data_IF_293204796116
#
_entry.id   IF_293204796116
#
_cell.length_a   1.000
_cell.length_b   1.000
_cell.length_c   1.000
_cell.angle_alpha   90.00
_cell.angle_beta   90.00
_cell.angle_gamma   90.00
#
_symmetry.space_group_name_H-M   'P 1'
#
loop_
_entity.id
_entity.type
_entity.pdbx_description
1 polymer ?
#
# COMPACT_ATOMS: atom_id res chain seq x y z
N UNK A 1 -20.24 -13.45 -0.49
CA UNK A 1 -19.35 -13.26 0.41
C UNK A 1 -19.26 -11.94 0.81
N UNK A 2 -20.10 -11.03 1.67
CA UNK A 2 -20.36 -9.19 1.25
C UNK A 2 -19.13 -8.84 2.64
N UNK A 3 -17.85 -8.66 1.87
CA UNK A 3 -17.00 -7.89 2.47
C UNK A 3 -17.03 -6.42 2.22
N UNK A 4 -17.77 -5.83 3.14
CA UNK A 4 -18.31 -4.62 3.55
C UNK A 4 -16.85 -3.63 3.78
N UNK A 5 -15.99 -3.78 3.64
CA UNK A 5 -14.10 -3.10 3.82
C UNK A 5 -13.11 -3.11 3.04
N UNK A 6 -13.66 -3.73 1.66
CA UNK A 6 -12.31 -4.05 0.62
C UNK A 6 -12.37 -2.96 -0.27
N UNK A 7 -11.58 -2.10 -0.76
CA UNK A 7 -12.10 -1.81 -2.10
C UNK A 7 -12.45 -2.24 -2.94
N UNK A 8 -13.21 -2.12 -4.25
CA UNK A 8 -14.06 -3.16 -5.05
C UNK A 8 -12.80 -3.16 -6.18
N UNK A 9 -12.51 -4.34 -6.88
CA UNK A 9 -11.65 -4.06 -8.19
C UNK A 9 -11.68 -3.10 -9.26
N UNK A 10 -12.71 -2.65 -9.00
CA UNK A 10 -12.79 -1.19 -10.07
C UNK A 10 -12.33 -0.35 -9.48
N UNK A 11 -11.84 -0.11 -8.17
CA UNK A 11 -11.24 0.83 -7.46
C UNK A 11 -9.68 0.63 -7.23
N UNK A 12 -9.53 -0.92 -6.82
CA UNK A 12 -8.45 -1.33 -7.05
C UNK A 12 -7.81 -1.27 -8.63
N UNK A 13 -8.31 -1.35 -9.64
CA UNK A 13 -7.63 -1.11 -11.22
C UNK A 13 -7.61 0.30 -11.01
N UNK A 14 -8.31 1.30 -10.60
CA UNK A 14 -8.45 2.65 -11.08
C UNK A 14 -7.05 3.47 -9.60
N UNK A 15 -6.85 2.56 -8.68
CA UNK A 15 -5.83 3.27 -8.48
C UNK A 15 -4.63 2.95 -8.70
N UNK A 16 -4.33 1.66 -9.26
CA UNK A 16 -3.41 1.21 -9.74
C UNK A 16 -2.87 2.37 -11.27
N UNK A 17 -3.91 2.74 -12.06
CA UNK A 17 -3.73 3.26 -12.79
C UNK A 17 -3.27 5.00 -12.40
N UNK A 18 -3.62 5.55 -11.22
CA UNK A 18 -3.44 6.67 -10.75
C UNK A 18 -2.38 6.50 -10.52
N UNK A 19 -1.34 5.84 -9.77
CA UNK A 19 0.13 5.21 -9.49
C UNK A 19 0.64 5.43 -10.51
N UNK A 20 0.34 4.65 -11.72
CA UNK A 20 1.21 4.69 -12.77
C UNK A 20 1.28 6.43 -13.55
N UNK A 21 0.62 7.33 -12.87
CA UNK A 21 0.55 8.21 -13.21
C UNK A 21 2.14 9.00 -13.17
N UNK A 22 2.88 9.65 -14.69
CA UNK A 22 3.93 10.07 -14.41
C UNK A 22 4.35 10.94 -13.58
N UNK A 23 3.00 11.91 -13.31
CA UNK A 23 3.08 13.26 -12.58
C UNK A 23 3.79 12.94 -11.26
N UNK A 24 3.06 11.58 -10.81
CA UNK A 24 3.98 10.91 -9.32
C UNK A 24 4.96 10.78 -9.14
N UNK A 25 6.21 10.58 -10.26
CA UNK A 25 7.27 10.21 -10.28
C UNK A 25 7.48 8.57 -10.27
N UNK A 26 7.71 8.38 -8.56
CA UNK A 26 8.07 6.92 -8.59
C UNK A 26 7.55 6.50 -7.02
N UNK A 27 6.06 7.27 -7.35
CA UNK A 27 5.04 6.60 -6.54
C UNK A 27 5.39 4.73 -6.42
N UNK A 28 4.89 4.12 -5.24
CA UNK A 28 5.16 2.56 -5.00
C UNK A 28 3.87 1.69 -5.86
N UNK A 29 4.47 0.60 -6.25
CA UNK A 29 3.08 -0.03 -6.47
C UNK A 29 2.11 -0.75 -5.63
N UNK A 30 0.85 -0.75 -6.36
CA UNK A 30 -0.30 -1.27 -5.32
C UNK A 30 0.05 -2.75 -4.52
N UNK A 31 0.94 -3.06 -5.13
CA UNK A 31 1.41 -4.86 -4.03
C UNK A 31 2.60 -4.11 -2.91
N UNK A 32 3.38 -3.10 -3.38
CA UNK A 32 4.55 -2.58 -2.46
C UNK A 32 3.68 -1.83 -1.36
N UNK A 33 2.74 -0.61 -1.75
CA UNK A 33 1.55 0.22 -0.89
C UNK A 33 1.17 -1.20 0.43
N UNK A 34 0.80 -2.38 -0.45
CA UNK A 34 -0.14 -2.97 0.58
C UNK A 34 0.96 -3.48 1.78
N UNK A 35 2.26 -3.93 1.42
CA UNK A 35 3.48 -4.41 2.23
C UNK A 35 3.72 -3.23 3.28
N UNK A 36 3.90 -1.93 2.90
CA UNK A 36 4.22 -0.83 3.42
C UNK A 36 3.30 -0.55 4.28
N UNK A 37 2.06 -0.82 3.90
CA UNK A 37 0.77 -0.21 4.65
C UNK A 37 0.76 -1.14 5.83
N UNK A 38 1.12 -2.64 5.44
CA UNK A 38 1.06 -3.56 6.62
C UNK A 38 1.90 -3.25 7.87
N UNK A 39 3.49 -2.99 7.12
CA UNK A 39 4.17 -2.38 8.60
C UNK A 39 3.65 -1.25 9.23
N UNK A 40 3.58 -0.23 8.41
CA UNK A 40 3.21 0.96 8.92
C UNK A 40 2.13 0.90 10.25
N UNK A 41 0.71 0.06 9.78
CA UNK A 41 0.23 0.08 10.76
C UNK A 41 -0.08 -1.26 11.90
N UNK A 42 0.94 -2.16 11.62
CA UNK A 42 1.02 -3.13 12.95
C UNK A 42 2.55 -3.13 13.51
N UNK A 43 3.12 -2.32 13.27
CA UNK A 43 4.05 -1.24 14.02
C UNK A 43 4.44 -0.68 15.43
N UNK A 44 4.90 -0.55 16.15
CA UNK A 44 4.98 -0.54 17.79
C UNK A 44 4.13 1.60 17.97
N UNK A 45 4.13 1.85 16.83
CA UNK A 45 3.47 3.05 17.00
C UNK A 45 3.68 3.65 15.13
N UNK A 46 2.10 3.72 14.59
CA UNK A 46 1.19 3.70 13.88
C UNK A 46 2.32 5.56 13.24
N UNK A 47 2.81 5.25 11.90
CA UNK A 47 3.30 5.87 11.40
C UNK A 47 1.83 7.05 10.78
N UNK A 48 2.32 8.49 10.83
CA UNK A 48 1.43 9.47 11.00
C UNK A 48 1.05 9.38 8.98
N UNK A 49 -0.30 9.64 9.09
CA UNK A 49 -0.59 9.82 7.57
C UNK A 49 -0.09 10.22 6.46
N UNK A 50 0.17 11.85 6.98
CA UNK A 50 0.89 12.68 6.33
C UNK A 50 2.32 11.96 5.33
N UNK A 51 3.32 11.32 6.39
CA UNK A 51 4.07 10.93 6.26
C UNK A 51 3.88 9.60 5.60
N UNK A 52 3.10 8.79 5.59
CA UNK A 52 2.55 7.22 4.86
C UNK A 52 2.49 8.21 3.55
N UNK A 53 1.55 8.77 3.23
CA UNK A 53 0.84 9.09 1.79
C UNK A 53 2.02 10.08 0.86
N UNK A 54 3.43 10.87 1.85
CA UNK A 54 4.21 11.21 1.19
C UNK A 54 5.14 9.87 0.65
N UNK A 55 5.54 8.72 1.51
CA UNK A 55 6.26 7.78 0.90
C UNK A 55 5.80 7.11 -0.26
N UNK A 56 4.68 6.63 0.17
CA UNK A 56 3.64 6.44 -0.86
C UNK A 56 3.39 6.88 -2.35
N UNK A 57 3.78 8.21 -2.73
CA UNK A 57 2.69 8.78 -3.73
C UNK A 57 4.21 9.69 -4.14
N UNK A 58 5.27 9.26 -3.55
CA UNK A 58 6.82 10.06 -4.16
C UNK A 58 6.67 11.86 -4.22
N UNK A 59 6.75 12.15 -5.03
CA UNK A 59 7.08 13.40 -5.75
C UNK A 59 6.35 14.62 -4.71
N UNK A 60 6.74 15.51 -4.00
CA UNK A 60 5.66 16.02 -3.12
C UNK A 60 5.53 17.56 -4.04
N UNK A 61 6.05 17.26 -5.00
CA UNK A 61 5.58 18.41 -5.91
C UNK A 61 4.74 18.36 -6.95
N UNK A 62 4.15 17.10 -6.67
CA UNK A 62 3.09 16.54 -7.09
C UNK A 62 1.77 15.96 -6.77
N UNK A 63 2.29 16.25 -5.40
CA UNK A 63 0.51 16.34 -4.75
C UNK A 63 -0.57 16.48 -4.38
N UNK A 64 -0.67 17.71 -5.52
CA UNK A 64 -1.55 18.29 -5.58
C UNK A 64 -2.21 18.24 -6.65
N UNK A 65 -2.05 17.10 -7.65
CA UNK A 65 -2.35 16.99 -9.16
C UNK A 65 -3.99 16.55 -8.69
N UNK A 66 -4.90 16.42 -9.56
CA UNK A 66 -5.97 15.82 -10.06
C UNK A 66 -5.84 13.80 -9.41
N UNK A 67 -4.95 13.67 -9.61
CA UNK A 67 -4.82 12.16 -9.40
C UNK A 67 -3.99 11.72 -8.53
N UNK A 68 -2.98 12.76 -7.53
CA UNK A 68 -2.62 12.38 -6.47
C UNK A 68 -4.02 12.58 -5.54
N UNK A 69 -4.79 13.57 -5.36
CA UNK A 69 -5.63 13.53 -4.80
C UNK A 69 -6.44 12.61 -4.73
N UNK A 70 -7.00 12.14 -5.95
CA UNK A 70 -7.96 10.81 -6.17
C UNK A 70 -7.36 9.84 -5.36
N UNK A 71 -5.72 9.41 -5.48
CA UNK A 71 -4.93 8.25 -5.22
C UNK A 71 -5.57 8.43 -3.72
N UNK A 72 -5.06 10.13 -3.24
CA UNK A 72 -5.24 9.51 -1.69
C UNK A 72 -6.56 9.60 -0.85
N UNK A 73 -7.71 10.09 -1.40
CA UNK A 73 -8.77 9.11 -1.08
C UNK A 73 -9.17 7.25 -1.29
N UNK A 74 -8.38 7.20 -2.25
CA UNK A 74 -8.56 5.54 -2.54
C UNK A 74 -7.65 4.68 -1.15
N UNK A 75 -6.23 5.29 -1.37
CA UNK A 75 -5.10 4.75 -0.49
C UNK A 75 -6.00 5.11 1.56
N UNK A 76 -6.37 6.35 1.49
CA UNK A 76 -7.10 6.26 2.68
C UNK A 76 -8.21 4.94 3.21
N UNK A 77 -9.06 4.57 2.31
CA UNK A 77 -10.18 3.58 2.30
C UNK A 77 -9.14 2.37 2.63
N UNK A 78 -7.96 2.05 1.72
CA UNK A 78 -7.38 1.17 1.01
C UNK A 78 -7.30 0.55 2.74
N UNK A 79 -6.04 1.89 3.20
CA UNK A 79 -5.37 1.72 4.85
C UNK A 79 -6.38 1.29 5.63
N UNK A 80 -7.80 1.74 5.52
CA UNK A 80 -8.47 1.47 6.60
C UNK A 80 -9.07 0.02 6.35
N UNK A 81 -9.18 -0.28 5.41
CA UNK A 81 -9.64 -1.77 5.10
C UNK A 81 -8.39 -2.52 5.30
N UNK A 82 -7.27 -2.34 5.05
CA UNK A 82 -6.28 -3.63 5.33
C UNK A 82 -6.04 -3.47 6.89
N UNK A 83 -6.14 -2.03 8.40
CA UNK A 83 -6.04 -1.98 9.47
C UNK A 83 -7.38 -3.22 9.93
N UNK A 84 -8.60 -2.98 9.52
CA UNK A 84 -9.57 -3.91 9.77
C UNK A 84 -9.29 -5.45 9.99
N UNK A 85 -8.74 -5.49 8.51
CA UNK A 85 -8.19 -7.10 8.08
C UNK A 85 -7.12 -7.46 8.76
N UNK A 86 -6.68 -6.96 9.19
CA UNK A 86 -4.89 -7.43 10.26
C UNK A 86 -5.59 -7.46 11.52
N UNK A 87 -6.56 -6.59 12.30
CA UNK A 87 -7.35 -6.76 13.75
C UNK A 87 -8.64 -8.23 13.49
N UNK A 88 -8.29 -9.01 12.18
CA UNK A 88 -9.33 -9.84 12.11
C UNK A 88 -9.17 -11.24 12.46
N UNK A 89 -9.45 -12.16 12.37
CA UNK A 89 -8.79 -13.47 12.74
C UNK A 89 -8.59 -14.40 11.50
N UNK A 90 -9.61 -13.46 10.43
CA UNK A 90 -9.50 -14.26 9.12
C UNK A 90 -8.37 -14.41 8.00
N UNK A 91 -8.47 -15.01 6.66
CA UNK A 91 -7.31 -14.87 6.25
C UNK A 91 -6.85 -13.39 5.44
N UNK A 92 -6.03 -13.52 5.62
CA UNK A 92 -4.89 -11.84 5.01
C UNK A 92 -4.37 -12.14 3.31
N UNK A 93 -5.08 -11.81 2.81
CA UNK A 93 -4.95 -11.98 1.08
C UNK A 93 -4.03 -11.00 1.12
N UNK A 94 -2.61 -11.62 0.27
CA UNK A 94 -1.78 -10.49 -0.28
C UNK A 94 -1.95 -10.26 -2.06
N UNK A 95 -1.86 -8.84 -2.11
CA UNK A 95 -1.81 -8.13 -3.22
C UNK A 95 -0.44 -8.73 -3.70
N UNK A 96 -0.68 -9.59 -5.19
CA UNK A 96 1.42 -10.13 -5.48
C UNK A 96 1.01 -9.84 -6.67
N UNK A 97 2.02 -9.35 -7.86
CA UNK A 97 1.79 -9.62 -9.06
C UNK A 97 2.60 -10.69 -9.68
N UNK A 98 2.76 -11.55 -10.92
CA UNK A 98 3.44 -12.30 -11.59
C UNK A 98 4.55 -12.03 -11.91
N UNK A 99 5.81 -12.49 -11.52
CA UNK A 99 7.03 -12.10 -11.70
C UNK A 99 7.35 -12.40 -12.96
N UNK A 100 6.75 -12.51 -13.94
CA UNK A 100 6.64 -11.99 -15.45
C UNK A 100 5.13 -12.22 -15.91
N UNK A 101 4.94 -12.52 -17.42
CA UNK A 101 3.47 -12.11 -18.35
C UNK A 101 3.64 -13.52 -18.21
N UNK A 102 4.04 -14.92 -18.14
CA UNK A 102 4.02 -16.24 -18.38
C UNK A 102 2.75 -16.55 -17.84
N UNK A 103 1.66 -17.16 -18.19
CA UNK A 103 0.72 -17.51 -17.60
C UNK A 103 0.69 -18.53 -16.44
N UNK A 104 1.73 -19.46 -15.93
CA UNK A 104 2.30 -20.12 -15.01
C UNK A 104 3.28 -19.30 -14.27
N UNK A 105 3.39 -18.31 -14.29
CA UNK A 105 4.61 -17.11 -13.66
C UNK A 105 4.26 -17.24 -12.27
N UNK A 106 4.80 -17.76 -11.04
CA UNK A 106 4.64 -17.42 -9.91
C UNK A 106 4.96 -16.18 -9.34
N UNK A 107 3.51 -15.57 -8.51
CA UNK A 107 3.91 -14.60 -7.52
C UNK A 107 4.97 -14.13 -6.95
N UNK A 108 5.34 -12.68 -7.14
CA UNK A 108 6.37 -11.93 -6.94
C UNK A 108 6.32 -11.72 -5.86
N UNK A 109 7.12 -12.04 -4.35
CA UNK A 109 6.69 -11.27 -3.20
C UNK A 109 7.86 -10.48 -2.70
N UNK A 110 8.67 -10.46 -4.13
CA UNK A 110 10.09 -9.61 -3.42
C UNK A 110 9.42 -7.93 -3.30
N UNK A 111 8.75 -7.63 -3.98
CA UNK A 111 8.69 -6.27 -3.51
C UNK A 111 7.52 -5.86 -2.46
N UNK A 112 6.41 -6.66 -2.72
CA UNK A 112 5.74 -6.82 -0.94
C UNK A 112 6.93 -6.54 0.13
N UNK A 113 7.64 -7.56 0.38
CA UNK A 113 8.37 -7.71 1.18
C UNK A 113 9.61 -6.95 1.43
N UNK A 114 10.27 -6.17 0.39
CA UNK A 114 10.79 -5.22 0.52
C UNK A 114 10.51 -4.05 0.86
N UNK A 115 8.91 -3.32 0.25
CA UNK A 115 8.07 -2.79 1.21
C UNK A 115 7.81 -2.85 2.39
N UNK A 116 7.20 -3.63 2.52
CA UNK A 116 7.17 -4.03 4.08
C UNK A 116 8.72 -4.03 5.13
N UNK A 117 10.02 -4.36 4.62
CA UNK A 117 10.80 -4.40 5.59
C UNK A 117 10.77 -2.42 5.40
N UNK A 118 10.78 -1.65 4.27
CA UNK A 118 10.48 -0.32 4.29
C UNK A 118 9.75 0.57 5.58
N UNK A 119 8.62 -0.37 5.25
CA UNK A 119 7.50 0.28 6.43
C UNK A 119 8.09 0.22 8.15
N UNK A 120 8.82 -0.85 8.44
CA UNK A 120 9.88 -1.10 9.31
C UNK A 120 10.97 -0.31 9.73
N UNK A 121 11.70 -0.17 8.93
CA UNK A 121 12.73 0.67 8.47
C UNK A 121 12.20 2.54 8.72
N UNK A 122 11.45 2.61 8.44
CA UNK A 122 10.42 4.17 8.38
C UNK A 122 10.03 3.97 10.02
N UNK A 123 9.37 2.95 11.00
CA UNK A 123 9.14 3.42 12.02
C UNK A 123 9.70 4.57 13.18
N UNK A 124 9.09 5.23 13.92
CA UNK A 124 9.58 6.28 14.73
C UNK A 124 9.91 5.63 16.11
N UNK A 125 9.32 4.34 16.10
CA UNK A 125 10.14 3.61 17.32
C UNK A 125 10.53 2.35 16.36
N UNK A 126 11.67 2.04 16.83
CA UNK A 126 12.65 0.56 16.73
C UNK A 126 11.43 -0.57 17.47
N UNK A 127 10.97 -1.32 16.31
CA UNK A 127 10.94 -2.31 16.43
C UNK A 127 11.13 -3.75 17.42
N UNK A 128 12.41 -3.96 17.30
CA UNK A 128 13.36 -4.62 17.94
C UNK A 128 13.93 -4.37 19.46
N UNK A 129 13.27 -3.01 19.92
CA UNK A 129 13.94 -2.38 21.20
C UNK A 129 12.25 -2.45 21.94
N UNK A 130 11.62 -3.54 21.89
CA UNK A 130 10.42 -3.68 23.07
C UNK A 130 11.38 -4.87 24.36
#
# INVERSE_FOLDING_TARGET
>A
MTIATQLTEAELDRLETLLDDPSLGDAMRLDEIQGYLCASLAGPVQIPLEDRLQEILGDESAQDSDAAREAKELLLRFAAALEASLDSDDNFPLLLYPKDESEDAPSDFELWCLAYLHGVDSAIEDWFDS
#
